data_IF_946790131672
#
_entry.id   IF_946790131672
#
_cell.length_a   1.000
_cell.length_b   1.000
_cell.length_c   1.000
_cell.angle_alpha   90.00
_cell.angle_beta   90.00
_cell.angle_gamma   90.00
#
_symmetry.space_group_name_H-M   'P 1'
#
loop_
_entity.id
_entity.type
_entity.pdbx_description
1 polymer ?
#
# COMPACT_ATOMS: atom_id res chain seq x y z
N UNK A 1 -12.94 11.47 -14.53
CA UNK A 1 -12.88 10.21 -13.55
C UNK A 1 -13.50 10.58 -12.10
N UNK A 2 -14.09 9.54 -11.45
CA UNK A 2 -14.66 9.88 -9.97
C UNK A 2 -13.72 8.79 -9.49
N UNK A 3 -13.09 8.88 -8.38
CA UNK A 3 -12.75 7.91 -7.23
C UNK A 3 -14.34 7.77 -5.89
N UNK A 4 -14.60 6.94 -6.30
CA UNK A 4 -16.11 6.48 -5.28
C UNK A 4 -15.43 5.47 -3.99
N UNK A 5 -15.99 5.23 -2.86
CA UNK A 5 -15.50 4.13 -2.59
C UNK A 5 -14.92 3.82 -1.34
N UNK A 6 -14.32 3.07 -0.77
CA UNK A 6 -13.53 2.62 0.15
C UNK A 6 -11.46 2.74 -0.19
N UNK A 7 -11.22 3.78 -0.05
CA UNK A 7 -9.30 4.11 -0.96
C UNK A 7 -8.81 3.83 0.10
N UNK A 8 -7.41 2.79 0.23
CA UNK A 8 -6.78 2.56 1.62
C UNK A 8 -5.45 3.36 0.97
N UNK A 9 -5.00 4.01 1.61
CA UNK A 9 -3.67 4.15 1.96
C UNK A 9 -2.78 3.27 2.42
N UNK A 10 -1.53 2.10 1.74
CA UNK A 10 -1.23 1.74 2.24
C UNK A 10 0.05 1.50 2.44
N UNK A 11 0.79 0.50 3.71
CA UNK A 11 2.40 0.90 3.99
C UNK A 11 2.88 0.85 3.27
N UNK A 12 4.08 1.06 3.22
CA UNK A 12 5.48 0.48 2.11
C UNK A 12 6.52 -0.16 3.20
N UNK A 13 6.18 -1.82 3.07
CA UNK A 13 7.24 -2.68 4.19
C UNK A 13 8.53 -2.48 3.44
N UNK A 14 9.00 -2.44 4.76
CA UNK A 14 10.34 -2.51 4.24
C UNK A 14 11.47 -3.67 4.78
N UNK A 15 12.16 -3.90 4.05
CA UNK A 15 12.86 -5.62 4.71
C UNK A 15 14.50 -5.17 5.96
N UNK A 16 14.89 -5.84 6.82
CA UNK A 16 15.69 -5.58 7.84
C UNK A 16 17.14 -4.77 7.46
N UNK A 17 17.37 -4.72 6.20
CA UNK A 17 18.28 -3.81 5.26
C UNK A 17 17.77 -2.45 4.88
N UNK A 18 16.16 -2.00 5.27
CA UNK A 18 15.64 -0.73 5.37
C UNK A 18 15.63 -0.75 3.17
N UNK A 19 15.54 -1.93 2.53
CA UNK A 19 14.81 -2.12 1.29
C UNK A 19 13.56 -2.44 1.56
N UNK A 20 12.54 -1.69 0.14
CA UNK A 20 11.42 -1.88 -0.10
C UNK A 20 11.07 -3.86 -0.21
N UNK A 21 10.27 -4.19 0.67
CA UNK A 21 10.08 -5.62 0.88
C UNK A 21 9.11 -5.99 -0.39
N UNK A 22 9.48 -6.84 -1.57
CA UNK A 22 8.10 -6.15 -2.64
C UNK A 22 7.14 -7.69 -2.22
N UNK A 23 7.32 -8.55 -1.95
CA UNK A 23 6.76 -10.31 -1.67
C UNK A 23 5.74 -9.26 -0.20
N UNK A 24 6.23 -9.13 0.69
CA UNK A 24 5.25 -8.21 1.61
C UNK A 24 4.18 -7.61 1.00
N UNK A 25 4.78 -6.73 -0.04
CA UNK A 25 3.48 -5.41 -0.27
C UNK A 25 2.70 -6.07 -0.90
N UNK A 26 3.26 -7.13 -2.01
CA UNK A 26 2.46 -7.91 -2.92
C UNK A 26 1.21 -8.90 -1.72
N UNK A 27 1.69 -9.20 -1.41
CA UNK A 27 0.67 -10.20 -0.35
C UNK A 27 -0.25 -9.15 0.72
N UNK A 28 0.40 -7.82 0.88
CA UNK A 28 -0.76 -7.09 1.29
C UNK A 28 -1.60 -6.52 0.69
N UNK A 29 -1.42 -6.03 -0.84
CA UNK A 29 -1.96 -5.54 -1.66
C UNK A 29 -3.20 -6.49 -1.96
N UNK A 30 -2.84 -7.75 -2.03
CA UNK A 30 -3.70 -9.06 -2.32
C UNK A 30 -5.14 -8.97 -1.52
N UNK A 31 -4.00 -8.82 0.05
CA UNK A 31 -5.06 -8.72 1.43
C UNK A 31 -6.76 -7.76 1.41
N UNK A 32 -5.73 -6.25 0.65
CA UNK A 32 -6.62 -5.29 0.48
C UNK A 32 -7.56 -5.35 -0.61
N UNK A 33 -7.40 -6.23 -1.54
CA UNK A 33 -8.24 -6.36 -3.16
C UNK A 33 -9.60 -7.40 -2.30
N UNK A 34 -8.85 -8.80 -1.65
CA UNK A 34 -9.41 -9.33 -1.14
C UNK A 34 -10.92 -8.96 -0.23
N UNK A 35 -10.29 -8.35 0.52
CA UNK A 35 -11.17 -7.31 1.58
C UNK A 35 -12.57 -6.26 1.00
N UNK A 36 -11.97 -6.40 -0.61
CA UNK A 36 -12.91 -5.43 -1.69
C UNK A 36 -12.88 -3.99 -1.41
N UNK A 37 -12.03 -3.80 -1.24
CA UNK A 37 -11.65 -2.26 -1.27
C UNK A 37 -11.91 -1.71 -2.95
N UNK A 38 -12.35 -0.18 -2.64
CA UNK A 38 -12.49 0.23 -4.26
C UNK A 38 -11.32 0.63 -4.84
N UNK A 39 -10.06 1.05 -4.00
CA UNK A 39 -8.64 1.67 -4.69
C UNK A 39 -7.65 1.38 -3.53
N UNK A 40 -6.40 1.77 -4.14
CA UNK A 40 -5.05 1.50 -3.15
C UNK A 40 -4.53 2.85 -3.59
N UNK A 41 -4.11 3.70 -2.57
CA UNK A 41 -3.63 4.92 -2.36
C UNK A 41 -1.81 4.90 -1.95
N UNK A 42 -1.04 4.74 -3.11
CA UNK A 42 0.55 4.19 -3.14
C UNK A 42 1.47 5.47 -2.82
N UNK A 43 2.33 5.31 -1.71
CA UNK A 43 3.24 6.58 -1.90
C UNK A 43 2.83 7.40 -0.88
N UNK A 44 1.71 7.28 -0.32
CA UNK A 44 0.92 8.47 0.73
C UNK A 44 1.94 8.64 2.14
N UNK A 45 1.10 9.75 2.64
CA UNK A 45 2.19 9.44 4.17
C UNK A 45 2.16 8.32 4.62
N UNK A 46 1.18 7.81 4.95
CA UNK A 46 1.27 6.46 5.26
C UNK A 46 2.13 5.44 4.88
N UNK A 47 2.36 5.40 3.53
CA UNK A 47 3.38 4.96 2.69
C UNK A 47 4.65 5.20 2.50
N UNK A 48 5.01 6.03 3.51
CA UNK A 48 6.18 6.93 4.10
C UNK A 48 6.90 7.75 3.18
N UNK A 49 6.01 8.07 1.77
CA UNK A 49 6.57 8.96 0.99
C UNK A 49 7.87 10.27 1.17
N UNK A 50 7.98 10.55 2.25
CA UNK A 50 8.68 11.79 2.55
C UNK A 50 10.38 10.99 3.26
N UNK A 51 10.14 9.84 3.67
CA UNK A 51 11.41 8.90 3.67
C UNK A 51 11.70 7.75 2.63
N UNK A 52 11.18 7.50 1.14
CA UNK A 52 11.78 6.83 0.66
C UNK A 52 12.55 7.13 -1.06
#
# INVERSE_FOLDING_TARGET
MRFDGVWVPIITPFDEMGNVDRGKLADFVDIMIDQGVDGIVAVGTTGEAYAL
#
